data_IF_874758908075
#
_entry.id   IF_874758908075
#
_cell.length_a   1.000
_cell.length_b   1.000
_cell.length_c   1.000
_cell.angle_alpha   90.00
_cell.angle_beta   90.00
_cell.angle_gamma   90.00
#
_symmetry.space_group_name_H-M   'P 1'
#
loop_
_entity.id
_entity.type
_entity.pdbx_description
1 polymer ?
#
# COMPACT_ATOMS: atom_id res chain seq x y z
N UNK A 1 22.26 13.13 9.88
CA UNK A 1 20.42 13.81 10.16
C UNK A 1 19.62 13.35 11.19
N UNK A 2 19.94 13.48 12.26
CA UNK A 2 18.89 12.70 14.07
C UNK A 2 17.36 13.32 12.99
N UNK A 3 16.29 12.35 13.09
CA UNK A 3 15.07 12.74 13.11
C UNK A 3 15.05 13.24 14.33
N UNK A 4 15.13 14.12 14.73
CA UNK A 4 14.19 14.51 15.86
C UNK A 4 12.25 14.55 16.02
N UNK A 5 11.80 13.35 16.28
CA UNK A 5 10.62 13.72 16.08
C UNK A 5 9.53 14.26 16.69
N UNK A 6 9.35 15.44 15.63
CA UNK A 6 8.53 16.71 16.41
C UNK A 6 6.79 15.83 17.62
N UNK A 7 7.40 16.38 18.44
CA UNK A 7 6.37 15.91 19.43
C UNK A 7 4.99 16.73 18.96
N UNK A 8 4.35 17.19 18.26
CA UNK A 8 3.47 17.96 17.78
C UNK A 8 1.96 17.74 19.21
N UNK A 9 1.06 18.60 19.67
CA UNK A 9 0.56 18.86 20.21
C UNK A 9 -1.06 18.01 19.62
N UNK A 10 -2.07 17.59 20.75
CA UNK A 10 -3.75 16.54 19.78
C UNK A 10 -4.26 18.00 19.18
N UNK A 11 -3.78 19.20 19.47
CA UNK A 11 -4.81 20.01 19.01
C UNK A 11 -4.48 20.28 17.60
N UNK A 12 -2.86 21.11 17.43
CA UNK A 12 -2.40 20.63 16.50
C UNK A 12 -2.57 19.48 15.30
N UNK A 13 -2.31 18.71 15.79
CA UNK A 13 -2.41 17.08 14.71
C UNK A 13 -4.32 17.23 14.22
N UNK A 14 -5.20 17.20 15.14
CA UNK A 14 -6.22 17.37 15.07
C UNK A 14 -6.54 18.50 13.65
N UNK A 15 -6.28 19.73 13.84
CA UNK A 15 -6.35 20.80 13.25
C UNK A 15 -5.96 20.43 11.70
N UNK A 16 -4.77 19.94 11.63
CA UNK A 16 -4.17 19.64 10.65
C UNK A 16 -4.21 18.11 9.56
N UNK A 17 -5.34 17.45 10.30
CA UNK A 17 -6.23 16.23 10.11
C UNK A 17 -7.37 16.86 9.11
N UNK A 18 -8.18 18.05 9.82
CA UNK A 18 -9.15 18.53 9.14
C UNK A 18 -8.78 18.92 8.12
N UNK A 19 -7.14 20.18 7.82
CA UNK A 19 -7.35 21.07 6.68
C UNK A 19 -6.74 19.90 5.45
N UNK A 20 -5.68 18.92 6.29
CA UNK A 20 -5.19 18.65 4.73
C UNK A 20 -5.83 16.51 4.40
N UNK A 21 -6.66 16.31 5.22
CA UNK A 21 -7.40 14.98 5.57
C UNK A 21 -6.58 14.03 6.45
N UNK A 22 -6.95 13.34 6.74
CA UNK A 22 -6.01 12.26 7.63
C UNK A 22 -5.30 11.23 6.49
N UNK A 23 -3.86 11.35 7.17
CA UNK A 23 -3.10 10.55 6.97
C UNK A 23 -2.95 9.16 6.81
N UNK A 24 -4.22 8.38 6.54
CA UNK A 24 -4.62 6.83 6.53
C UNK A 24 -3.78 6.99 5.44
N UNK A 25 -2.88 5.45 5.33
CA UNK A 25 -1.82 5.04 4.24
C UNK A 25 -3.49 4.47 3.70
N UNK A 26 -3.78 4.74 2.72
CA UNK A 26 -5.40 4.13 1.74
C UNK A 26 -4.54 3.00 1.75
N UNK A 27 -5.69 2.21 2.12
CA UNK A 27 -5.08 0.29 1.86
C UNK A 27 -5.49 0.20 0.16
N UNK A 28 -4.15 0.33 -0.65
CA UNK A 28 -4.56 0.39 -2.14
C UNK A 28 -5.24 -0.99 -2.45
N UNK A 29 -6.56 -1.08 -2.62
CA UNK A 29 -6.77 -2.56 -3.09
C UNK A 29 -6.73 -2.88 -4.92
N UNK A 30 -5.97 -4.14 -4.66
CA UNK A 30 -5.43 -4.85 -5.56
C UNK A 30 -6.40 -5.98 -5.78
N UNK A 31 -6.73 -5.81 -7.06
CA UNK A 31 -7.25 -6.93 -7.14
C UNK A 31 -6.85 -8.24 -7.00
N UNK A 32 -7.17 -9.09 -6.27
CA UNK A 32 -6.17 -10.34 -6.00
C UNK A 32 -6.41 -11.52 -7.08
N UNK A 33 -7.48 -11.76 -7.42
CA UNK A 33 -7.87 -12.69 -8.54
C UNK A 33 -7.35 -12.54 -9.87
N UNK A 34 -7.06 -11.53 -10.10
CA UNK A 34 -6.76 -10.64 -11.34
C UNK A 34 -4.96 -10.73 -11.04
N UNK A 35 -4.71 -10.20 -10.04
CA UNK A 35 -3.13 -10.52 -9.75
C UNK A 35 -2.91 -12.03 -9.64
N UNK A 36 -3.40 -13.16 -9.29
CA UNK A 36 -3.44 -14.56 -9.48
C UNK A 36 -3.49 -14.96 -10.85
N UNK A 37 -4.37 -14.52 -12.17
CA UNK A 37 -4.55 -14.82 -13.21
C UNK A 37 -3.09 -14.32 -13.77
N UNK A 38 -2.73 -13.04 -13.70
CA UNK A 38 -1.30 -12.91 -14.16
C UNK A 38 -0.44 -13.48 -13.99
N UNK A 39 -0.17 -13.55 -12.52
CA UNK A 39 0.87 -14.46 -12.18
C UNK A 39 0.49 -16.28 -12.56
N UNK A 40 -0.41 -16.46 -12.78
CA UNK A 40 -0.27 -17.85 -13.65
C UNK A 40 0.00 -18.26 -15.13
N UNK A 41 -0.19 -16.52 -15.46
CA UNK A 41 0.43 -16.34 -16.88
C UNK A 41 1.29 -16.36 -16.99
N UNK A 42 2.58 -16.20 -16.02
CA UNK A 42 3.98 -16.08 -16.08
C UNK A 42 4.35 -14.85 -15.74
N UNK A 43 3.56 -13.65 -15.34
CA UNK A 43 4.05 -12.58 -15.04
C UNK A 43 4.47 -12.26 -13.61
N UNK A 44 5.90 -11.58 -13.43
CA UNK A 44 6.75 -11.40 -12.24
C UNK A 44 5.58 -10.21 -11.46
N UNK A 45 6.14 -10.45 -10.07
CA UNK A 45 5.48 -9.76 -9.20
C UNK A 45 5.52 -8.07 -9.79
N UNK A 46 6.69 -7.78 -10.51
CA UNK A 46 7.11 -6.56 -10.43
C UNK A 46 6.27 -5.77 -11.54
N UNK A 47 5.56 -6.82 -12.29
CA UNK A 47 5.04 -6.09 -13.35
C UNK A 47 3.77 -6.21 -13.22
N UNK A 48 3.40 -7.16 -12.27
CA UNK A 48 1.48 -7.06 -11.46
C UNK A 48 2.03 -5.69 -10.99
N UNK A 49 2.72 -5.68 -9.83
CA UNK A 49 2.71 -3.92 -9.53
C UNK A 49 2.95 -2.95 -10.15
N UNK A 50 3.07 -3.25 -11.14
CA UNK A 50 3.53 -1.88 -12.06
C UNK A 50 2.15 -1.67 -12.74
N UNK A 51 1.02 -2.73 -12.93
CA UNK A 51 -0.16 -2.55 -13.61
C UNK A 51 -1.37 -1.94 -12.70
N UNK A 52 -0.63 -2.74 -11.47
CA UNK A 52 -1.62 -1.82 -10.53
C UNK A 52 -1.07 -0.86 -9.45
N UNK A 53 -0.35 -0.18 -10.11
CA UNK A 53 0.64 1.27 -9.80
C UNK A 53 1.04 0.74 -8.13
N UNK A 54 1.55 -0.50 -7.63
CA UNK A 54 1.86 -0.46 -6.11
C UNK A 54 3.34 -1.47 -6.01
N UNK A 55 4.13 -1.74 -5.06
CA UNK A 55 5.83 -2.56 -5.44
C UNK A 55 5.10 -3.59 -5.50
N UNK A 56 6.14 -4.79 -6.04
CA UNK A 56 5.93 -6.09 -6.37
C UNK A 56 5.96 -7.19 -5.20
N UNK A 57 7.03 -6.15 -4.08
CA UNK A 57 6.37 -6.43 -2.87
C UNK A 57 4.83 -6.56 -2.05
N UNK A 58 4.31 -5.41 -2.83
CA UNK A 58 2.91 -5.46 -1.95
C UNK A 58 1.88 -6.33 -2.57
N UNK A 59 2.26 -6.84 -4.12
CA UNK A 59 1.87 -7.73 -4.78
C UNK A 59 2.37 -9.25 -4.35
N UNK A 60 3.12 -9.58 -3.89
CA UNK A 60 3.54 -10.62 -3.66
C UNK A 60 3.24 -10.79 -1.89
N UNK A 61 2.87 -10.17 -0.77
CA UNK A 61 2.38 -9.73 -0.13
C UNK A 61 0.94 -10.47 0.36
N UNK A 62 0.35 -9.23 -0.97
CA UNK A 62 -1.13 -9.90 -0.87
C UNK A 62 -1.48 -11.19 -1.60
N UNK A 63 -1.14 -11.72 -2.36
CA UNK A 63 -1.16 -13.07 -2.84
C UNK A 63 -0.86 -13.96 -1.44
N UNK A 64 0.24 -13.80 -0.98
CA UNK A 64 0.20 -14.88 0.13
C UNK A 64 -0.94 -14.51 1.48
N UNK A 65 -1.86 -13.82 1.42
CA UNK A 65 -2.72 -13.14 2.41
C UNK A 65 -3.89 -13.59 1.74
N UNK A 66 -4.19 -13.70 0.24
CA UNK A 66 -4.81 -14.46 -0.23
C UNK A 66 -5.21 -15.94 -0.11
N UNK A 67 -3.83 -16.57 0.65
CA UNK A 67 -3.84 -18.09 0.25
C UNK A 67 -4.09 -18.66 -1.03
N UNK A 68 -4.26 -18.02 -2.52
CA UNK A 68 -4.02 -18.55 -3.48
C UNK A 68 -2.85 -18.69 -4.03
N UNK A 69 -1.62 -18.64 -3.93
CA UNK A 69 -0.09 -18.87 -3.96
C UNK A 69 0.72 -18.95 -2.58
#
# INVERSE_FOLDING_TARGET
MEKRALKIDEKTYQKLVKEVGNPTKSKIRIDVGLAVAMFNMGWSYRQIGKHFGVSGMTVKRRLKESRLV
#
